data_IF_813882840505
#
_entry.id   IF_813882840505
#
_cell.length_a   1.000
_cell.length_b   1.000
_cell.length_c   1.000
_cell.angle_alpha   90.00
_cell.angle_beta   90.00
_cell.angle_gamma   90.00
#
_symmetry.space_group_name_H-M   'P 1'
#
loop_
_entity.id
_entity.type
_entity.pdbx_description
1 polymer ?
#
# COMPACT_ATOMS: atom_id res chain seq x y z
N UNK A 1 1.59 -4.72 11.44
CA UNK A 1 1.36 -6.80 11.34
C UNK A 1 -0.23 -6.49 10.82
N UNK A 2 -0.41 -7.04 9.76
CA UNK A 2 -2.14 -7.22 9.84
C UNK A 2 -2.18 -8.86 10.41
N UNK A 3 -2.41 -9.03 10.67
CA UNK A 3 -2.90 -10.64 11.46
C UNK A 3 -4.51 -10.69 11.41
N UNK A 4 -4.67 -11.55 10.54
CA UNK A 4 -6.60 -12.74 10.57
C UNK A 4 -6.23 -13.76 11.43
N UNK A 5 -6.78 -13.78 12.27
CA UNK A 5 -6.94 -14.89 13.29
C UNK A 5 -8.22 -15.78 12.44
N UNK A 6 -7.41 -16.93 12.11
CA UNK A 6 -7.81 -18.53 11.40
C UNK A 6 -9.15 -19.04 12.71
N UNK A 7 -10.41 -18.85 12.83
CA UNK A 7 -11.18 -19.74 13.65
C UNK A 7 -11.01 -20.74 13.73
N UNK A 8 -10.94 -21.81 14.61
CA UNK A 8 -10.34 -23.58 14.58
C UNK A 8 -11.96 -24.46 13.67
N UNK A 9 -12.94 -23.24 13.97
CA UNK A 9 -14.20 -23.68 13.43
C UNK A 9 -14.00 -24.25 11.99
N UNK A 10 -13.22 -23.31 11.31
CA UNK A 10 -13.49 -23.02 9.70
C UNK A 10 -12.61 -24.46 9.14
N UNK A 11 -11.61 -25.22 9.98
CA UNK A 11 -11.05 -26.33 9.30
C UNK A 11 -12.42 -27.88 9.72
N UNK A 12 -12.71 -27.33 11.10
CA UNK A 12 -13.80 -28.59 11.03
C UNK A 12 -14.81 -28.78 10.23
N UNK A 13 -15.15 -27.12 9.63
CA UNK A 13 -16.35 -26.79 8.72
C UNK A 13 -15.60 -27.72 7.36
N UNK A 14 -14.61 -27.23 7.01
CA UNK A 14 -14.18 -28.01 5.42
C UNK A 14 -13.93 -28.95 5.75
N UNK A 15 -13.58 -29.97 6.99
CA UNK A 15 -12.96 -31.77 6.93
C UNK A 15 -14.76 -32.26 6.68
N UNK A 16 -15.89 -31.61 7.59
CA UNK A 16 -17.17 -32.12 7.30
C UNK A 16 -17.81 -31.94 6.37
N UNK A 17 -17.35 -30.78 5.20
CA UNK A 17 -17.64 -30.57 3.29
C UNK A 17 -17.05 -31.70 2.85
N UNK A 18 -15.35 -31.97 3.16
CA UNK A 18 -15.05 -32.93 2.23
C UNK A 18 -15.37 -34.68 2.68
N UNK A 19 -16.07 -35.04 4.17
CA UNK A 19 -16.49 -36.42 4.20
C UNK A 19 -15.25 -37.39 3.94
N UNK A 20 -15.21 -38.00 3.67
CA UNK A 20 -14.02 -39.13 3.41
C UNK A 20 -12.88 -38.62 2.76
N UNK A 21 -12.87 -37.27 2.43
CA UNK A 21 -11.71 -36.69 1.87
C UNK A 21 -11.12 -35.48 2.92
N UNK A 22 -11.50 -35.89 4.09
CA UNK A 22 -11.46 -34.12 4.91
C UNK A 22 -9.38 -34.57 5.51
N UNK A 23 -8.75 -35.56 4.77
CA UNK A 23 -7.12 -35.43 5.26
C UNK A 23 -7.03 -34.48 3.68
N UNK A 24 -7.77 -33.80 2.94
CA UNK A 24 -7.32 -32.74 2.22
C UNK A 24 -7.63 -31.51 2.60
N UNK A 25 -8.20 -31.25 3.85
CA UNK A 25 -8.57 -29.91 3.77
C UNK A 25 -7.86 -28.90 3.99
N UNK A 26 -6.19 -29.67 5.08
CA UNK A 26 -5.07 -28.50 5.13
C UNK A 26 -4.78 -28.01 4.06
N UNK A 27 -5.00 -28.20 2.79
CA UNK A 27 -4.27 -28.18 1.34
C UNK A 27 -5.32 -26.93 0.51
N UNK A 28 -6.60 -27.90 0.99
CA UNK A 28 -7.93 -26.64 -0.03
C UNK A 28 -7.42 -25.47 0.81
N UNK A 29 -7.68 -25.43 1.83
CA UNK A 29 -7.60 -24.37 3.13
C UNK A 29 -6.18 -23.13 3.04
N UNK A 30 -4.71 -24.14 2.81
CA UNK A 30 -3.69 -23.54 2.18
C UNK A 30 -3.83 -22.76 1.11
N UNK A 31 -4.41 -23.18 0.04
CA UNK A 31 -4.37 -23.13 -1.10
C UNK A 31 -5.74 -21.65 -1.59
N UNK A 32 -6.82 -21.61 -0.14
CA UNK A 32 -7.68 -20.62 -0.72
C UNK A 32 -7.20 -19.72 -0.34
N UNK A 33 -6.14 -19.42 1.88
CA UNK A 33 -5.60 -19.00 1.89
C UNK A 33 -4.39 -17.71 1.04
N UNK A 34 -3.99 -18.76 0.24
CA UNK A 34 -2.78 -17.86 -0.44
C UNK A 34 -3.02 -17.49 -2.14
N UNK A 35 -4.19 -18.04 -2.39
CA UNK A 35 -5.44 -17.15 -3.49
C UNK A 35 -5.72 -15.56 -2.93
N UNK A 36 -6.41 -16.09 -1.84
CA UNK A 36 -6.81 -14.86 -0.96
C UNK A 36 -5.36 -13.70 -0.80
N UNK A 37 -4.53 -13.64 -0.59
CA UNK A 37 -3.57 -13.06 -0.20
C UNK A 37 -3.48 -12.17 -1.25
N UNK A 38 -3.08 -12.99 -2.50
CA UNK A 38 -2.94 -12.53 -4.18
C UNK A 38 -3.76 -11.13 -4.01
N UNK A 39 -4.61 -12.03 -4.31
CA UNK A 39 -6.10 -11.17 -4.25
C UNK A 39 -6.19 -9.88 -3.53
N UNK A 40 -5.65 -9.99 -1.97
CA UNK A 40 -5.64 -9.04 -1.33
C UNK A 40 -4.93 -7.86 -1.24
N UNK A 41 -3.35 -8.63 -1.53
CA UNK A 41 -2.28 -7.52 -2.20
C UNK A 41 -2.51 -6.19 -3.55
N UNK A 42 -3.35 -7.48 -4.12
CA UNK A 42 -3.55 -6.66 -5.47
C UNK A 42 -4.47 -5.52 -5.36
N UNK A 43 -5.70 -5.71 -4.73
CA UNK A 43 -6.86 -4.77 -4.39
C UNK A 43 -6.34 -3.52 -3.44
N UNK A 44 -5.64 -3.62 -2.27
CA UNK A 44 -5.30 -3.19 -1.17
C UNK A 44 -3.47 -1.74 -2.38
N UNK A 45 -3.23 -2.31 -3.07
CA UNK A 45 -2.56 -1.85 -4.16
C UNK A 45 -3.02 -0.65 -5.13
N UNK A 46 -4.32 -1.61 -5.78
CA UNK A 46 -5.31 -0.89 -6.60
C UNK A 46 -6.12 0.05 -5.56
N UNK A 47 -6.85 -0.38 -4.52
CA UNK A 47 -7.04 0.94 -3.50
C UNK A 47 -6.28 2.19 -3.08
N UNK A 48 -5.29 1.78 -3.24
CA UNK A 48 -3.95 3.10 -2.74
C UNK A 48 -3.81 3.88 -4.02
N UNK A 49 -3.83 3.21 -4.77
CA UNK A 49 -3.63 4.04 -6.30
C UNK A 49 -4.54 4.59 -6.74
N UNK A 50 -6.30 4.49 -6.25
CA UNK A 50 -7.03 5.88 -6.52
C UNK A 50 -7.15 6.52 -5.51
N UNK A 51 -6.92 6.22 -4.38
CA UNK A 51 -6.61 7.19 -3.39
C UNK A 51 -5.08 8.08 -3.15
N UNK A 52 -4.35 7.59 -3.55
CA UNK A 52 -3.01 8.36 -3.88
C UNK A 52 -2.28 8.64 -5.05
N UNK A 53 -1.73 9.68 -5.20
CA UNK A 53 -0.71 10.35 -6.45
C UNK A 53 0.25 10.11 -6.37
N UNK A 54 0.59 8.97 -6.13
CA UNK A 54 1.90 7.91 -6.30
C UNK A 54 2.67 7.54 -7.61
N UNK A 55 3.43 7.44 -8.36
CA UNK A 55 3.77 6.45 -9.12
C UNK A 55 3.23 4.94 -9.38
N UNK A 56 2.96 4.34 -10.31
CA UNK A 56 2.69 3.41 -10.05
C UNK A 56 3.69 2.40 -10.14
N UNK A 57 2.94 1.44 -9.52
CA UNK A 57 3.71 -0.12 -9.51
C UNK A 57 4.79 0.02 -7.78
N UNK A 58 4.61 1.51 -7.14
CA UNK A 58 5.35 1.25 -5.94
C UNK A 58 4.78 0.56 -4.79
N UNK A 59 3.45 0.93 -5.07
CA UNK A 59 2.05 -0.20 -3.70
C UNK A 59 2.60 -1.61 -3.97
N UNK A 60 2.55 -2.30 -5.01
CA UNK A 60 3.06 -3.87 -5.19
C UNK A 60 4.51 -3.97 -4.58
N UNK A 61 5.37 -3.38 -5.29
CA UNK A 61 6.69 -3.51 -4.71
C UNK A 61 6.94 -3.51 -3.26
N UNK A 62 6.62 -2.41 -2.53
CA UNK A 62 6.48 -2.32 -0.82
C UNK A 62 5.59 -4.02 -0.33
N UNK A 63 5.42 -4.60 -0.91
CA UNK A 63 4.30 -5.78 0.21
C UNK A 63 4.93 -6.57 -0.64
N UNK A 64 5.20 -8.29 0.54
CA UNK A 64 5.44 -9.10 0.54
C UNK A 64 4.26 -10.35 1.04
N UNK A 65 4.43 -11.10 0.66
CA UNK A 65 3.57 -12.28 0.73
C UNK A 65 4.09 -13.40 1.19
N UNK A 66 4.39 -13.63 2.84
CA UNK A 66 4.40 -15.11 3.16
C UNK A 66 3.33 -16.05 3.46
N UNK A 67 3.73 -17.08 2.34
CA UNK A 67 2.62 -17.78 2.00
C UNK A 67 2.12 -18.88 3.33
N UNK A 68 0.84 -19.04 3.55
CA UNK A 68 0.77 -20.20 4.51
C UNK A 68 0.91 -21.31 3.81
N UNK A 69 1.00 -22.57 4.69
CA UNK A 69 1.13 -24.21 4.26
C UNK A 69 0.31 -24.90 5.05
N UNK A 70 0.10 -26.21 4.59
CA UNK A 70 -0.81 -26.98 5.37
C UNK A 70 -0.07 -27.03 6.84
N UNK A 71 0.59 -27.13 7.55
CA UNK A 71 1.05 -27.08 9.16
C UNK A 71 0.70 -25.55 9.42
N UNK A 72 0.68 -24.50 8.73
CA UNK A 72 0.02 -22.80 9.35
C UNK A 72 -0.43 -22.60 8.12
N UNK A 73 -2.00 -22.39 8.58
CA UNK A 73 -2.62 -21.61 8.19
C UNK A 73 -3.32 -20.46 7.98
N UNK A 74 -2.14 -19.72 7.65
CA UNK A 74 -1.87 -18.33 8.07
C UNK A 74 -0.98 -17.48 6.70
N UNK A 75 -1.69 -16.62 5.88
CA UNK A 75 -0.68 -16.03 5.12
C UNK A 75 -0.49 -14.23 5.19
N UNK A 76 0.85 -14.06 5.26
CA UNK A 76 1.17 -12.32 6.17
C UNK A 76 1.29 -11.69 4.83
N UNK A 77 0.73 -10.60 4.97
CA UNK A 77 0.89 -9.40 3.68
C UNK A 77 1.82 -8.63 4.41
N UNK A 78 3.29 -8.42 4.63
CA UNK A 78 4.03 -7.31 4.90
C UNK A 78 4.01 -6.08 4.20
N UNK A 79 3.89 -5.15 4.54
CA UNK A 79 4.38 -3.91 3.97
C UNK A 79 5.22 -2.78 4.47
N UNK A 80 6.74 -2.70 3.86
CA UNK A 80 7.62 -1.79 4.18
C UNK A 80 8.27 -0.97 3.81
N UNK A 81 8.55 0.29 3.99
CA UNK A 81 9.08 1.11 3.11
C UNK A 81 9.21 2.84 4.10
N UNK A 82 10.11 3.81 4.06
CA UNK A 82 10.16 5.00 4.20
C UNK A 82 9.19 5.83 4.23
N UNK A 83 8.95 7.03 4.72
CA UNK A 83 8.58 8.15 4.41
C UNK A 83 8.84 8.19 2.89
N UNK A 84 7.78 8.69 1.80
CA UNK A 84 8.34 9.26 0.74
C UNK A 84 8.61 10.79 0.82
N UNK A 85 9.76 10.63 0.07
CA UNK A 85 9.81 12.40 -0.72
C UNK A 85 8.44 13.28 -1.74
N UNK A 86 7.78 14.42 -1.03
CA UNK A 86 7.26 15.31 -1.61
C UNK A 86 6.86 14.92 -3.51
N UNK A 87 8.20 14.81 -4.04
CA UNK A 87 8.79 15.16 -5.35
C UNK A 87 8.39 13.62 -6.07
N UNK A 88 8.43 12.34 -5.18
CA UNK A 88 6.92 11.29 -5.33
C UNK A 88 5.27 11.28 -5.99
N UNK A 89 5.47 12.44 -5.48
CA UNK A 89 3.92 12.96 -5.60
C UNK A 89 3.89 13.82 -6.22
N UNK A 90 2.82 14.46 -6.84
CA UNK A 90 2.19 15.59 -7.96
C UNK A 90 2.76 16.54 -7.48
N UNK A 91 4.20 17.72 -7.93
CA UNK A 91 4.16 18.80 -7.57
C UNK A 91 4.19 20.28 -8.52
N UNK A 92 3.91 21.21 -7.84
CA UNK A 92 3.96 22.14 -9.41
C UNK A 92 5.01 23.44 -9.09
N UNK A 93 6.01 23.76 -9.33
CA UNK A 93 6.32 23.19 -10.90
C UNK A 93 6.85 21.85 -10.67
N UNK A 94 7.10 20.97 -11.56
CA UNK A 94 7.70 19.57 -11.42
C UNK A 94 9.01 19.53 -11.40
N UNK A 95 10.03 20.52 -12.00
CA UNK A 95 11.19 20.84 -11.97
C UNK A 95 11.98 22.57 -11.60
N UNK A 96 13.06 22.09 -11.19
CA UNK A 96 13.80 23.62 -10.88
C UNK A 96 13.36 24.33 -11.69
N UNK A 97 12.85 25.67 -10.60
CA UNK A 97 12.40 27.38 -12.00
C UNK A 97 13.40 28.31 -11.12
N UNK A 98 14.25 29.38 -11.94
CA UNK A 98 15.08 30.46 -11.27
C UNK A 98 14.91 31.22 -12.30
N UNK A 99 15.03 32.32 -11.44
CA UNK A 99 14.97 33.71 -12.34
C UNK A 99 13.48 34.05 -12.59
N UNK A 100 13.14 34.85 -13.76
CA UNK A 100 11.57 35.54 -13.89
C UNK A 100 10.67 34.00 -14.08
N UNK A 101 10.93 32.67 -13.90
CA UNK A 101 10.03 31.50 -14.30
C UNK A 101 9.49 30.64 -12.57
N UNK A 102 10.69 31.30 -12.00
CA UNK A 102 10.30 31.15 -10.53
C UNK A 102 8.99 31.44 -9.79
N UNK A 103 8.30 30.35 -9.30
CA UNK A 103 6.78 30.30 -9.41
C UNK A 103 7.14 30.94 -7.81
N UNK A 104 5.57 32.04 -7.46
CA UNK A 104 5.59 32.26 -6.27
C UNK A 104 5.53 31.57 -5.20
N UNK A 105 4.95 30.17 -5.48
CA UNK A 105 4.80 28.83 -4.79
C UNK A 105 4.60 27.79 -4.81
N UNK A 106 5.26 26.68 -4.22
CA UNK A 106 5.80 25.50 -5.08
C UNK A 106 4.60 24.71 -3.92
N UNK A 107 3.48 24.06 -5.08
CA UNK A 107 2.42 23.49 -4.21
C UNK A 107 2.75 21.68 -4.54
N UNK A 108 2.23 21.20 -3.76
CA UNK A 108 2.07 19.63 -4.05
C UNK A 108 0.60 19.07 -3.34
N UNK A 109 0.42 17.51 -4.24
CA UNK A 109 -0.89 16.95 -3.54
C UNK A 109 -0.45 15.63 -3.97
N UNK A 110 -1.11 15.31 -2.54
CA UNK A 110 -0.87 13.85 -1.99
C UNK A 110 -1.99 12.82 -2.58
N UNK A 111 -2.92 13.04 -1.83
CA UNK A 111 -4.67 12.51 -2.14
C UNK A 111 -4.56 12.88 -3.70
N UNK A 112 -5.70 11.78 -4.54
CA UNK A 112 -6.09 12.39 -5.41
C UNK A 112 -7.48 13.49 -5.32
N UNK A 113 -8.41 12.71 -4.55
CA UNK A 113 -9.76 13.87 -4.46
C UNK A 113 -9.19 15.32 -4.18
N UNK A 114 -8.02 15.67 -3.43
CA UNK A 114 -7.82 16.93 -2.83
C UNK A 114 -7.06 18.03 -3.67
N UNK A 115 -7.03 19.56 -3.43
CA UNK A 115 -6.53 20.00 -4.06
C UNK A 115 -5.08 20.01 -3.33
N UNK A 116 -4.10 20.68 -4.60
CA UNK A 116 -2.67 21.39 -4.96
C UNK A 116 -2.55 21.81 -3.78
N UNK A 117 -2.14 21.86 -2.42
CA UNK A 117 -1.40 22.53 -1.54
C UNK A 117 -0.19 23.52 -1.56
N UNK A 118 -0.18 24.53 -1.45
CA UNK A 118 0.87 25.48 -1.61
C UNK A 118 1.66 25.30 0.19
N UNK A 119 3.03 24.66 -0.52
CA UNK A 119 4.55 24.30 0.20
C UNK A 119 5.08 25.72 1.34
N UNK A 120 4.89 25.72 2.52
CA UNK A 120 5.63 27.16 2.65
C UNK A 120 5.43 26.87 4.78
N UNK A 121 6.76 27.07 5.36
CA UNK A 121 6.06 27.58 6.81
C UNK A 121 6.64 28.55 7.14
N UNK A 122 5.68 29.01 7.91
CA UNK A 122 5.93 30.88 7.91
C UNK A 122 6.67 31.69 6.66
N UNK A 123 7.15 32.19 6.88
CA UNK A 123 7.92 33.09 5.59
C UNK A 123 8.77 32.25 4.67
N UNK A 124 8.91 30.96 4.94
CA UNK A 124 9.67 29.96 4.16
C UNK A 124 9.33 29.41 3.14
N UNK A 125 9.09 29.33 2.03
CA UNK A 125 8.45 28.67 0.98
C UNK A 125 9.74 27.65 0.19
N UNK A 126 8.90 26.47 0.08
CA UNK A 126 9.46 25.35 -0.23
C UNK A 126 9.82 25.37 -2.08
N UNK A 127 10.72 24.69 -2.70
CA UNK A 127 11.09 24.72 -3.98
C UNK A 127 11.34 23.57 -4.14
N UNK A 128 11.61 23.44 -5.63
CA UNK A 128 12.31 22.19 -6.15
C UNK A 128 13.80 22.59 -6.50
N UNK A 129 14.88 21.73 -5.58
CA UNK A 129 16.25 21.85 -5.57
C UNK A 129 16.75 20.44 -6.71
N UNK A 130 17.60 20.86 -7.55
CA UNK A 130 18.84 20.01 -7.56
C UNK A 130 20.03 19.65 -7.29
N UNK A 131 19.78 18.77 -6.56
CA UNK A 131 21.07 18.41 -5.68
C UNK A 131 22.61 18.39 -6.63
N UNK A 132 23.75 18.35 -5.98
CA UNK A 132 24.94 17.85 -6.68
C UNK A 132 24.77 16.22 -7.71
N UNK A 133 24.62 15.72 -7.12
CA UNK A 133 23.95 14.06 -6.95
C UNK A 133 23.28 14.04 -8.57
N UNK A 134 22.82 14.91 -9.35
CA UNK A 134 21.77 14.93 -10.20
C UNK A 134 19.76 14.78 -9.41
N UNK A 135 20.22 14.09 -8.34
CA UNK A 135 19.12 13.82 -7.58
C UNK A 135 17.96 15.48 -7.48
N UNK A 136 16.82 15.45 -7.51
CA UNK A 136 16.22 16.47 -7.46
C UNK A 136 14.89 16.35 -6.56
N UNK A 137 14.71 17.56 -5.47
CA UNK A 137 13.92 17.20 -4.36
C UNK A 137 13.30 18.58 -3.98
N UNK A 138 11.75 17.90 -3.84
CA UNK A 138 11.07 19.29 -3.07
C UNK A 138 12.00 19.43 -1.44
N UNK A 139 11.79 21.00 -1.65
CA UNK A 139 13.11 21.33 -0.33
C UNK A 139 12.64 22.56 0.22
N UNK A 140 12.92 22.93 0.69
CA UNK A 140 12.42 24.35 2.27
C UNK A 140 14.19 24.50 3.17
N UNK A 141 14.37 25.72 2.95
CA UNK A 141 15.54 26.09 4.07
C UNK A 141 15.26 25.68 5.16
N UNK A 142 15.93 25.70 6.37
CA UNK A 142 15.84 26.07 7.56
C UNK A 142 15.55 27.33 8.01
N UNK A 143 16.16 28.67 7.61
CA UNK A 143 16.10 29.82 7.84
C UNK A 143 16.23 30.63 7.22
N UNK A 144 16.81 32.11 6.57
CA UNK A 144 16.92 32.75 5.57
C UNK A 144 17.81 32.38 4.73
N UNK A 145 18.94 32.09 5.69
CA UNK A 145 20.82 31.31 4.88
C UNK A 145 20.18 30.26 3.78
N UNK A 146 21.31 30.03 3.06
CA UNK A 146 20.98 29.43 2.24
C UNK A 146 21.10 27.93 1.95
N UNK A 147 21.99 27.51 3.02
CA UNK A 147 21.95 26.19 3.61
C UNK A 147 21.87 26.06 5.25
N UNK A 148 21.28 25.04 5.45
CA UNK A 148 20.74 23.85 5.15
C UNK A 148 19.46 23.93 4.48
N UNK A 149 18.99 22.95 3.59
CA UNK A 149 17.96 22.64 3.03
C UNK A 149 17.30 21.54 3.78
N UNK A 150 16.16 21.14 3.89
CA UNK A 150 15.23 20.08 4.25
C UNK A 150 14.39 19.96 3.32
N UNK A 151 14.76 18.52 2.83
CA UNK A 151 13.49 17.79 2.16
C UNK A 151 12.45 17.48 2.76
N UNK A 152 11.18 17.67 1.79
CA UNK A 152 10.14 17.55 2.17
C UNK A 152 9.41 16.18 2.16
N UNK A 153 8.90 15.54 3.21
CA UNK A 153 8.58 14.14 2.94
C UNK A 153 6.70 13.79 3.08
N UNK A 154 6.26 12.79 2.55
CA UNK A 154 5.05 12.52 3.25
C UNK A 154 4.64 11.16 3.14
N UNK A 155 3.47 10.66 3.58
CA UNK A 155 3.24 9.32 4.19
C UNK A 155 3.66 8.60 3.68
N UNK A 156 4.53 7.40 4.34
CA UNK A 156 5.18 6.20 4.11
C UNK A 156 4.28 4.79 3.08
N UNK A 157 4.39 4.52 2.31
CA UNK A 157 3.87 3.37 1.62
C UNK A 157 3.08 1.83 2.86
N UNK A 158 3.42 1.89 3.73
CA UNK A 158 3.01 1.30 5.39
C UNK A 158 1.95 1.95 5.71
N UNK A 159 1.78 3.04 5.95
CA UNK A 159 1.15 4.61 6.08
C UNK A 159 0.22 4.64 5.32
N UNK A 160 0.04 4.67 4.30
CA UNK A 160 -1.12 4.49 2.77
C UNK A 160 -1.14 3.19 2.66
N UNK A 161 -1.16 2.44 2.83
CA UNK A 161 -2.07 1.12 2.52
C UNK A 161 -2.79 0.74 3.80
N UNK A 162 -2.27 0.82 5.37
CA UNK A 162 -2.96 1.01 6.62
C UNK A 162 -3.60 1.87 6.81
N UNK A 163 -3.90 2.60 5.99
CA UNK A 163 -5.29 3.64 6.23
C UNK A 163 -6.31 3.02 6.11
N UNK A 164 -7.15 2.78 7.33
CA UNK A 164 -8.29 2.30 7.91
C UNK A 164 -9.70 3.02 6.61
N UNK A 165 -9.24 4.22 6.95
CA UNK A 165 -10.52 4.75 6.16
C UNK A 165 -10.62 5.36 4.43
N UNK A 166 -9.51 5.20 3.82
CA UNK A 166 -8.87 5.54 2.14
C UNK A 166 -9.08 4.17 1.98
N UNK A 167 -7.92 3.21 2.18
CA UNK A 167 -7.22 1.75 1.95
C UNK A 167 -8.01 0.54 2.78
N UNK A 168 -7.07 0.00 3.79
CA UNK A 168 -7.22 -0.82 4.37
C UNK A 168 -8.43 -1.27 4.65
N UNK A 169 -9.29 -0.17 5.50
CA UNK A 169 -10.75 -0.09 5.43
C UNK A 169 -11.67 -0.87 4.64
N UNK A 170 -11.51 -0.34 3.31
CA UNK A 170 -12.36 -0.69 1.86
C UNK A 170 -11.87 -1.92 1.56
N UNK A 171 -11.12 -2.40 2.14
CA UNK A 171 -10.54 -3.69 0.58
C UNK A 171 -10.55 -4.48 2.04
N UNK A 172 -10.87 -4.51 3.16
CA UNK A 172 -11.13 -5.62 4.53
C UNK A 172 -12.28 -6.45 3.79
N UNK A 173 -13.38 -5.73 3.99
CA UNK A 173 -14.43 -6.66 3.81
C UNK A 173 -14.34 -7.46 2.75
N UNK A 174 -14.03 -6.95 1.17
CA UNK A 174 -13.38 -7.90 0.17
C UNK A 174 -12.59 -8.85 0.62
N UNK A 175 -11.68 -8.97 1.47
CA UNK A 175 -10.25 -10.25 1.53
C UNK A 175 -11.23 -10.87 2.53
N UNK A 176 -12.20 -10.50 3.29
CA UNK A 176 -13.15 -11.40 4.09
C UNK A 176 -13.92 -12.59 3.08
N UNK A 177 -14.94 -11.88 2.26
CA UNK A 177 -15.60 -12.02 1.11
C UNK A 177 -14.89 -13.31 0.04
N UNK A 178 -13.43 -12.78 -0.47
CA UNK A 178 -12.54 -13.39 -0.99
C UNK A 178 -12.10 -14.92 -0.49
N UNK A 179 -11.81 -14.87 0.89
CA UNK A 179 -11.65 -16.12 1.61
C UNK A 179 -12.47 -16.82 1.72
N UNK A 180 -13.49 -16.55 2.04
CA UNK A 180 -15.05 -17.63 1.86
C UNK A 180 -15.26 -17.82 0.26
N UNK A 181 -14.92 -17.13 -0.43
CA UNK A 181 -15.21 -17.53 -1.94
C UNK A 181 -14.26 -18.66 -2.49
N UNK A 182 -12.90 -18.69 -2.21
CA UNK A 182 -11.95 -19.15 -2.48
C UNK A 182 -11.88 -20.41 -1.52
N UNK A 183 -12.30 -21.10 -0.44
CA UNK A 183 -12.33 -22.23 0.23
C UNK A 183 -13.55 -22.64 -0.49
N UNK A 184 -14.44 -22.15 -1.02
CA UNK A 184 -15.51 -22.88 -1.42
C UNK A 184 -15.32 -23.42 -2.50
N UNK A 185 -14.50 -22.76 -3.29
CA UNK A 185 -14.00 -23.03 -4.65
C UNK A 185 -12.84 -24.44 -4.74
N UNK A 186 -12.26 -24.13 -3.75
CA UNK A 186 -10.94 -25.18 -3.63
C UNK A 186 -11.52 -26.23 -2.98
N UNK A 187 -12.56 -26.37 -2.00
CA UNK A 187 -13.48 -27.55 -1.78
C UNK A 187 -14.14 -28.53 -2.89
N UNK A 188 -14.85 -26.97 -3.66
CA UNK A 188 -15.85 -27.90 -4.70
C UNK A 188 -14.61 -28.54 -5.80
N UNK A 189 -13.59 -27.75 -6.01
CA UNK A 189 -12.23 -28.32 -6.63
C UNK A 189 -11.84 -30.16 -6.19
N UNK A 190 -12.02 -30.21 -4.95
CA UNK A 190 -11.28 -31.90 -4.08
C UNK A 190 -12.43 -32.62 -4.14
N UNK A 191 -13.83 -31.84 -4.09
CA UNK A 191 -15.04 -33.30 -4.73
C UNK A 191 -15.03 -33.77 -6.21
N UNK A 192 -14.87 -32.55 -6.65
CA UNK A 192 -15.14 -33.12 -8.56
C UNK A 192 -13.49 -33.74 -9.00
N UNK A 193 -13.28 -34.12 -8.48
CA UNK A 193 -11.19 -34.51 -8.76
C UNK A 193 -11.48 -36.06 -8.60
#
# INVERSE_FOLDING_TARGET
>A
MITYEYDRNTLARVEKKLGSLKSEAPKALKNAINQTAKQARKDLATEAQKTYVVKSGRFNKAMTIKNATQGSLEAIIKATGAPMELKDYKVSPATARTGANRPDLTKAKVLKAGSMKGLQKGNIKAFVAKFSSGHASVAQRRGSARLPLKVLFSNSIPKMLGNEKRVYGIVRPTIEQNLQENVDKQVRKILEA
#
